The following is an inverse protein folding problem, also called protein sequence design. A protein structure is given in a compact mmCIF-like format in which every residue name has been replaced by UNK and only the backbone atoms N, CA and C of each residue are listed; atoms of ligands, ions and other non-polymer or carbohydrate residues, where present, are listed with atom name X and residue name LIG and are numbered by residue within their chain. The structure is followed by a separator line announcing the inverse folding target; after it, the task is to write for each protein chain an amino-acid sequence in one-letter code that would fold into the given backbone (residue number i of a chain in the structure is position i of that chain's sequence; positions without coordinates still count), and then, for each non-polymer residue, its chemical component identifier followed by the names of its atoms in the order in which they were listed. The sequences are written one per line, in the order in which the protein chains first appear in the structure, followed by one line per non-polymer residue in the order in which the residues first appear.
data_IF_504544719429
#
_entry.id   IF_504544719429
#
_cell.length_a   1.000
_cell.length_b   1.000
_cell.length_c   1.000
_cell.angle_alpha   90.00
_cell.angle_beta   90.00
_cell.angle_gamma   90.00
#
_symmetry.space_group_name_H-M   'P 1'
#
loop_
_entity.id
_entity.type
_entity.pdbx_description
1 polymer ?
#
# COMPACT_ATOMS: atom_id res chain seq x y z
N UNK A 1 -0.73 -13.88 3.47
CA UNK A 1 -0.53 -12.62 2.95
C UNK A 1 -1.90 -11.99 2.38
N UNK A 2 -2.18 -10.75 3.27
CA UNK A 2 -3.22 -10.20 3.50
C UNK A 2 -3.32 -9.68 1.17
N UNK A 3 -4.41 -9.86 0.81
CA UNK A 3 -4.91 -9.16 -0.36
C UNK A 3 -5.04 -7.86 -0.58
N UNK A 4 -3.96 -7.00 -0.82
CA UNK A 4 -3.74 -5.63 -1.03
C UNK A 4 -4.04 -5.05 -2.68
N UNK A 5 -5.54 -4.70 -2.70
CA UNK A 5 -5.80 -4.10 -4.19
C UNK A 5 -6.06 -2.63 -4.28
N UNK A 6 -5.74 -2.13 -5.46
CA UNK A 6 -6.42 -1.12 -6.07
C UNK A 6 -7.79 -0.92 -6.88
N UNK A 7 -8.33 0.05 -5.50
CA UNK A 7 -10.03 -0.43 -5.85
C UNK A 7 -10.84 0.11 -7.63
N UNK A 8 -9.45 1.24 -8.23
CA UNK A 8 -9.82 1.81 -9.46
C UNK A 8 -9.50 0.15 -10.36
N UNK A 9 -8.40 -0.68 -9.78
CA UNK A 9 -8.45 -2.21 -10.59
C UNK A 9 -9.36 -3.18 -10.33
N UNK A 10 -9.82 -2.95 -9.18
CA UNK A 10 -11.18 -3.72 -8.84
C UNK A 10 -12.19 -3.58 -9.36
N UNK A 11 -12.36 -1.99 -9.56
CA UNK A 11 -13.80 -1.72 -10.34
C UNK A 11 -13.61 -2.07 -11.83
N UNK A 12 -12.60 -2.06 -12.48
CA UNK A 12 -12.61 -2.13 -13.47
C UNK A 12 -12.58 -3.36 -14.67
N UNK A 13 -12.05 -4.40 -13.31
CA UNK A 13 -11.54 -5.73 -13.80
C UNK A 13 -13.40 -6.40 -13.52
N UNK A 14 -14.64 -5.48 -12.57
CA UNK A 14 -15.95 -6.00 -11.78
C UNK A 14 -15.90 -7.12 -11.22
N UNK A 15 -14.56 -7.09 -10.54
CA UNK A 15 -14.10 -8.48 -9.11
C UNK A 15 -14.89 -8.32 -8.18
N UNK A 16 -15.49 -7.46 -7.81
CA UNK A 16 -16.54 -6.83 -6.46
C UNK A 16 -17.33 -5.76 -6.85
N UNK A 17 -18.79 -5.08 -6.52
CA UNK A 17 -19.32 -4.11 -6.78
C UNK A 17 -18.93 -2.55 -5.52
N UNK A 18 -18.81 -1.79 -5.87
CA UNK A 18 -18.36 -0.42 -5.55
C UNK A 18 -19.14 -0.52 -3.34
N UNK A 19 -19.97 -1.19 -3.61
CA UNK A 19 -20.80 -1.24 -2.68
C UNK A 19 -20.00 -1.96 -1.78
N UNK A 20 -19.74 -2.88 -2.15
CA UNK A 20 -19.20 -4.64 -1.44
C UNK A 20 -17.78 -3.59 -0.82
N UNK A 21 -17.06 -3.26 -1.52
CA UNK A 21 -15.77 -2.81 -1.97
C UNK A 21 -15.52 -1.73 -0.59
N UNK A 22 -16.48 -0.58 -0.54
CA UNK A 22 -16.69 0.35 0.59
C UNK A 22 -17.55 -0.19 2.15
N UNK A 23 -18.04 -1.33 1.97
CA UNK A 23 -18.50 -1.83 3.29
C UNK A 23 -17.62 -3.04 3.92
N UNK A 24 -16.71 -3.70 3.48
CA UNK A 24 -15.89 -4.84 3.81
C UNK A 24 -14.66 -4.59 3.86
N UNK A 25 -13.58 -3.28 3.21
CA UNK A 25 -12.71 -3.22 3.24
C UNK A 25 -12.47 -1.53 3.55
N UNK A 26 -11.28 -1.69 3.86
CA UNK A 26 -10.73 -0.45 4.64
C UNK A 26 -9.61 0.20 4.01
N UNK A 27 -9.44 1.64 3.48
CA UNK A 27 -8.74 2.17 2.73
C UNK A 27 -7.14 2.35 3.39
N UNK A 28 -6.02 1.91 2.61
CA UNK A 28 -5.18 2.07 3.45
C UNK A 28 -4.43 3.18 2.83
N UNK A 29 -4.57 3.31 1.91
CA UNK A 29 -3.92 4.82 1.22
C UNK A 29 -4.74 5.26 -0.31
N UNK A 30 -5.00 6.66 -0.07
CA UNK A 30 -5.28 6.93 -1.29
C UNK A 30 -5.82 6.36 -2.59
N UNK A 31 -6.75 5.39 -2.75
CA UNK A 31 -7.39 4.24 -3.97
C UNK A 31 -6.77 3.07 -3.27
N UNK A 32 -6.16 2.64 -2.48
CA UNK A 32 -5.67 0.78 -2.20
C UNK A 32 -6.05 0.50 -0.85
N UNK A 33 -6.59 -0.41 -0.80
CA UNK A 33 -7.84 -1.57 -0.33
C UNK A 33 -7.36 -2.54 0.51
N UNK A 34 -7.16 -2.91 1.93
CA UNK A 34 -7.04 -4.56 2.65
C UNK A 34 -8.67 -4.90 3.08
N UNK A 35 -8.53 -5.73 3.61
CA UNK A 35 -9.79 -6.19 3.69
C UNK A 35 -9.85 -5.57 5.64
N UNK A 36 -10.72 -5.42 6.12
CA UNK A 36 -11.67 -4.58 7.46
C UNK A 36 -10.74 -5.38 8.34
N UNK A 37 -10.22 -4.95 9.55
CA UNK A 37 -10.01 -5.48 11.13
C UNK A 37 -8.39 -6.33 10.84
N UNK A 38 -7.22 -5.99 9.94
CA UNK A 38 -6.50 -6.58 9.85
C UNK A 38 -5.25 -5.69 10.20
N UNK A 39 -4.00 -5.70 11.31
CA UNK A 39 -3.33 -5.25 11.26
C UNK A 39 -2.01 -5.54 10.05
N UNK A 40 -1.81 -4.27 9.41
CA UNK A 40 -0.79 -4.40 8.35
C UNK A 40 0.43 -4.77 8.79
N UNK A 41 1.39 -5.29 8.53
CA UNK A 41 2.71 -5.72 8.03
C UNK A 41 3.28 -4.76 7.34
N UNK A 42 4.60 -4.33 7.67
CA UNK A 42 6.10 -3.76 7.11
C UNK A 42 5.90 -4.00 5.83
N UNK A 43 5.34 -5.19 5.44
CA UNK A 43 5.74 -5.99 4.02
C UNK A 43 4.22 -5.48 3.29
N UNK A 44 3.08 -5.53 4.04
CA UNK A 44 2.05 -5.28 3.78
C UNK A 44 2.11 -3.79 3.39
N UNK A 45 2.21 -3.12 4.31
CA UNK A 45 2.46 -1.12 4.19
C UNK A 45 2.92 -0.53 2.82
N UNK A 46 4.44 -1.43 2.69
CA UNK A 46 5.33 -1.16 1.36
C UNK A 46 4.42 -1.97 0.16
N UNK A 47 4.15 -3.42 0.31
CA UNK A 47 3.51 -3.48 -0.92
C UNK A 47 1.85 -2.51 -1.26
N UNK A 48 1.18 -1.91 -0.53
CA UNK A 48 0.33 -0.79 -0.48
C UNK A 48 0.49 0.46 -0.95
N UNK A 49 1.94 0.80 -0.46
CA UNK A 49 2.32 2.04 -1.20
C UNK A 49 2.60 2.02 -2.75
N UNK A 50 3.54 0.43 -3.06
CA UNK A 50 3.86 0.36 -3.96
C UNK A 50 2.41 0.26 -5.44
N UNK A 51 1.40 0.00 -4.81
CA UNK A 51 0.20 -0.36 -5.61
C UNK A 51 -0.13 0.95 -5.41
N UNK A 52 -0.15 2.34 -4.63
CA UNK A 52 -0.57 3.63 -4.70
C UNK A 52 0.06 4.16 -5.70
N UNK A 53 1.36 4.11 -5.51
CA UNK A 53 2.10 4.44 -6.82
C UNK A 53 1.61 4.05 -8.40
N UNK A 54 0.57 3.31 -8.63
CA UNK A 54 0.32 2.66 -9.47
C UNK A 54 1.45 1.74 -10.39
N UNK A 55 2.05 1.02 -9.09
CA UNK A 55 3.21 0.19 -9.57
C UNK A 55 3.94 0.83 -10.35
N UNK A 56 4.07 1.92 -10.28
CA UNK A 56 5.48 2.60 -10.72
C UNK A 56 6.66 3.41 -10.11
N UNK A 57 6.39 3.48 -8.79
CA UNK A 57 7.46 3.65 -7.85
C UNK A 57 8.04 2.51 -7.28
N UNK A 58 9.47 2.58 -6.54
CA UNK A 58 10.12 1.69 -6.67
C UNK A 58 10.41 1.75 -4.74
N UNK A 59 9.91 0.49 -4.21
CA UNK A 59 10.11 0.52 -2.96
C UNK A 59 11.43 0.82 -2.37
N UNK A 60 11.48 2.10 -1.10
CA UNK A 60 13.15 2.10 -0.34
C UNK A 60 13.14 1.95 1.17
N UNK A 61 14.83 2.34 1.42
CA UNK A 61 15.11 1.53 2.88
C UNK A 61 13.66 0.82 3.97
N UNK A 62 13.13 1.41 4.84
CA UNK A 62 12.78 0.31 5.75
C UNK A 62 12.03 -0.72 5.14
N UNK A 63 11.04 -0.39 4.32
CA UNK A 63 9.91 -1.14 2.95
C UNK A 63 10.48 -1.66 2.32
N UNK A 64 11.62 -1.13 1.84
CA UNK A 64 12.83 -2.39 1.03
C UNK A 64 13.11 -3.61 1.43
N UNK A 65 13.77 -3.41 2.71
CA UNK A 65 14.48 -4.61 3.82
C UNK A 65 13.11 -5.09 4.76
N UNK A 66 11.87 -5.06 4.40
CA UNK A 66 10.74 -5.72 4.94
C UNK A 66 10.60 -6.84 3.69
N UNK A 67 10.74 -6.04 2.27
CA UNK A 67 10.17 -6.67 1.22
C UNK A 67 11.08 -8.23 1.13
N UNK A 68 12.52 -7.98 1.15
CA UNK A 68 13.33 -8.52 1.44
C UNK A 68 13.57 -9.62 2.93
N UNK A 69 12.64 -9.71 3.22
CA UNK A 69 12.86 -10.51 4.41
C UNK A 69 13.45 -10.19 6.41
N UNK A 70 13.62 -8.54 6.21
CA UNK A 70 14.08 -8.19 7.33
C UNK A 70 12.93 -8.24 8.46
N UNK A 71 13.50 -8.98 9.68
CA UNK A 71 12.73 -9.75 10.67
C UNK A 71 12.06 -8.42 11.61
N UNK A 72 13.11 -7.43 11.51
CA UNK A 72 13.20 -6.04 12.84
C UNK A 72 12.47 -5.12 12.39
N UNK A 73 11.79 -4.59 11.27
CA UNK A 73 11.10 -3.82 10.67
C UNK A 73 9.90 -3.90 11.44
N UNK A 74 9.82 -2.47 12.14
CA UNK A 74 8.25 -2.09 12.68
C UNK A 74 6.91 -1.61 11.77
N UNK A 75 6.12 -1.79 11.85
CA UNK A 75 4.85 -1.99 10.81
C UNK A 75 4.43 -0.90 11.48
N UNK A 76 4.93 0.18 12.20
CA UNK A 76 4.65 1.79 12.37
C UNK A 76 5.21 2.27 11.89
N UNK A 77 6.31 1.87 10.88
CA UNK A 77 6.82 3.01 10.78
C UNK A 77 6.21 3.57 8.85
N UNK A 78 6.65 4.86 8.42
CA UNK A 78 5.69 4.97 7.22
C UNK A 78 6.69 4.36 6.40
N UNK A 79 6.17 4.01 5.06
CA UNK A 79 6.29 3.21 3.94
C UNK A 79 7.34 4.21 3.11
N UNK A 80 8.49 3.66 3.00
CA UNK A 80 9.13 4.63 2.22
C UNK A 80 9.40 4.03 0.15
N UNK A 81 9.29 5.09 0.12
CA UNK A 81 9.06 4.74 -1.87
C UNK A 81 9.90 5.82 -2.44
N UNK A 82 10.64 5.76 -3.46
CA UNK A 82 11.10 6.47 -4.87
C UNK A 82 10.20 6.47 -5.62
N UNK A 83 9.44 7.90 -5.81
CA UNK A 83 8.32 7.87 -6.84
C UNK A 83 8.78 9.47 -7.36
N UNK A 84 8.22 9.65 -8.79
CA UNK A 84 8.56 11.04 -8.76
C UNK A 84 7.39 12.05 -8.85
N UNK A 85 5.67 11.67 -7.90
CA UNK A 85 4.92 11.98 -7.51
C UNK A 85 4.91 12.77 -5.74
N UNK A 86 5.44 14.41 -6.06
CA UNK A 86 5.79 15.12 -4.46
C UNK A 86 4.79 14.79 -3.48
N UNK A 87 3.87 14.84 -3.65
CA UNK A 87 2.44 14.52 -3.14
C UNK A 87 2.07 13.19 -2.32
N UNK A 88 2.92 12.59 -1.36
CA UNK A 88 2.96 11.76 -0.81
C UNK A 88 1.53 11.78 0.04
N UNK A 89 0.72 11.13 0.34
CA UNK A 89 -0.16 10.99 0.92
C UNK A 89 0.20 10.56 2.50
N UNK A 90 -0.15 11.28 3.72
CA UNK A 90 0.21 10.50 5.27
C UNK A 90 0.20 9.09 5.36
N UNK A 91 1.00 8.81 5.66
CA UNK A 91 2.02 7.35 6.08
C UNK A 91 2.89 7.04 4.64
N UNK A 92 2.79 7.66 3.77
CA UNK A 92 3.89 7.53 2.70
C UNK A 92 5.13 8.30 2.52
N UNK A 93 6.40 8.05 2.45
CA UNK A 93 7.79 8.69 2.60
C UNK A 93 7.81 8.78 1.09
N UNK A 94 7.61 9.48 0.50
CA UNK A 94 8.08 9.15 -0.92
C UNK A 94 9.55 10.15 -1.11
N UNK A 95 10.77 9.73 -1.72
CA UNK A 95 11.70 10.28 -2.01
C UNK A 95 11.89 10.28 -3.50
N UNK A 96 12.22 11.77 -3.87
CA UNK A 96 12.74 11.97 -5.33
C UNK A 96 14.00 11.58 -4.93
N UNK A 97 14.31 10.97 -6.45
CA UNK A 97 15.88 10.70 -6.82
C UNK A 97 16.39 11.75 -8.08
#
# INVERSE_FOLDING_TARGET
MTELFLGSEALAAKVMPERAMRSLYEPVYPGVYCPGGIALTARERAQAAWLWSRRKGVVAGNSAAALLGAKWVSPTLDAELVHVNRHAPFGIVCRAQ
#
